data_IF_743060946054
#
_entry.id   IF_743060946054
#
_cell.length_a   1.000
_cell.length_b   1.000
_cell.length_c   1.000
_cell.angle_alpha   90.00
_cell.angle_beta   90.00
_cell.angle_gamma   90.00
#
_symmetry.space_group_name_H-M   'P 1'
#
loop_
_entity.id
_entity.type
_entity.pdbx_description
1 polymer ?
#
# COMPACT_ATOMS: atom_id res chain seq x y z
N UNK A 1 -14.01 58.03 21.14
CA UNK A 1 -14.28 57.15 21.40
C UNK A 1 -13.82 56.43 19.88
N UNK A 2 -12.53 56.19 19.99
CA UNK A 2 -12.33 55.36 18.83
C UNK A 2 -12.74 54.18 18.96
N UNK A 3 -13.34 53.56 17.92
CA UNK A 3 -13.86 52.04 17.62
C UNK A 3 -12.11 51.14 17.47
N UNK A 4 -12.39 50.25 18.29
CA UNK A 4 -11.09 48.68 17.92
C UNK A 4 -11.32 48.34 16.20
N UNK A 5 -9.79 48.71 15.73
CA UNK A 5 -9.79 47.92 14.32
C UNK A 5 -9.77 46.71 14.58
N UNK A 6 -10.63 45.99 14.08
CA UNK A 6 -10.91 44.85 13.60
C UNK A 6 -9.51 44.18 12.55
N UNK A 7 -8.20 43.49 13.54
CA UNK A 7 -7.60 42.64 12.87
C UNK A 7 -7.70 42.01 12.23
N UNK A 8 -8.00 41.69 10.86
CA UNK A 8 -8.06 40.38 9.99
C UNK A 8 -7.57 39.48 9.98
N UNK A 9 -7.75 38.29 10.44
CA UNK A 9 -6.68 37.55 10.66
C UNK A 9 -6.90 36.86 8.77
N UNK A 10 -5.23 37.82 8.40
CA UNK A 10 -4.94 37.20 6.99
C UNK A 10 -4.10 35.53 7.20
N UNK A 11 -5.49 34.70 6.74
CA UNK A 11 -5.22 33.18 7.24
C UNK A 11 -3.40 32.88 5.89
N UNK A 12 -2.62 32.91 6.39
CA UNK A 12 -1.34 32.42 5.89
C UNK A 12 -1.68 31.12 5.16
N UNK A 13 -2.12 31.23 3.92
CA UNK A 13 -2.02 30.52 2.69
C UNK A 13 -0.43 29.71 2.92
N UNK A 14 -0.25 28.54 3.31
CA UNK A 14 1.04 27.99 3.31
C UNK A 14 1.11 27.58 1.66
N UNK A 15 2.14 27.30 1.39
CA UNK A 15 2.21 26.85 -0.13
C UNK A 15 2.07 25.41 0.36
N UNK A 16 1.93 24.87 -1.18
CA UNK A 16 1.43 23.11 -1.46
C UNK A 16 3.04 22.81 -1.28
N UNK A 17 3.13 21.52 -0.91
CA UNK A 17 4.41 20.69 -0.61
C UNK A 17 4.51 19.92 -2.52
N UNK A 18 6.07 20.58 -2.49
CA UNK A 18 6.56 20.16 -3.83
C UNK A 18 6.06 18.78 -4.39
N UNK A 19 5.61 19.19 -5.73
CA UNK A 19 5.22 17.63 -5.91
C UNK A 19 5.93 16.79 -6.42
N UNK A 20 7.13 17.25 -6.48
CA UNK A 20 8.07 15.72 -6.54
C UNK A 20 8.62 14.94 -5.40
N UNK A 21 8.03 15.50 -3.84
CA UNK A 21 7.66 15.02 -2.68
C UNK A 21 6.75 13.25 -3.09
N UNK A 22 8.08 12.39 -2.70
CA UNK A 22 7.32 11.16 -2.78
C UNK A 22 7.48 10.20 -0.82
N UNK A 23 6.26 9.32 -0.76
CA UNK A 23 6.54 8.66 0.19
C UNK A 23 7.70 7.22 0.12
N UNK A 24 8.79 7.83 0.77
CA UNK A 24 10.57 6.67 0.57
C UNK A 24 10.18 5.17 0.55
N UNK A 25 9.42 5.31 2.34
CA UNK A 25 9.18 3.69 2.86
C UNK A 25 8.41 4.22 3.92
N UNK A 26 7.72 2.52 4.17
CA UNK A 26 6.95 2.48 5.33
C UNK A 26 7.66 1.98 6.42
N UNK A 27 7.73 2.21 7.90
CA UNK A 27 8.61 1.53 8.50
C UNK A 27 7.41 0.48 9.70
N UNK A 28 7.16 -0.65 9.58
CA UNK A 28 6.49 -1.70 10.63
C UNK A 28 6.96 -2.18 11.92
N UNK A 29 6.56 -2.07 12.84
CA UNK A 29 6.44 -3.08 13.91
C UNK A 29 6.06 -4.53 14.47
N UNK A 30 7.01 -5.23 14.16
CA UNK A 30 6.33 -6.41 13.93
C UNK A 30 6.64 -7.55 14.82
N UNK A 31 5.85 -8.67 15.36
CA UNK A 31 6.38 -9.63 16.34
C UNK A 31 7.75 -10.35 16.08
N UNK A 32 7.74 -10.92 15.15
CA UNK A 32 8.96 -11.92 14.91
C UNK A 32 9.36 -11.50 13.10
N UNK A 33 10.50 -11.27 13.35
CA UNK A 33 11.36 -10.98 11.90
C UNK A 33 11.30 -12.44 10.88
N UNK A 34 11.39 -12.80 11.44
CA UNK A 34 11.70 -14.41 10.38
C UNK A 34 10.03 -14.29 9.80
N UNK A 35 8.95 -14.30 10.30
CA UNK A 35 8.00 -14.80 10.44
C UNK A 35 7.49 -13.71 9.28
N UNK A 36 7.84 -12.40 9.18
CA UNK A 36 7.81 -11.63 8.90
C UNK A 36 8.37 -11.21 6.66
N UNK A 37 9.67 -11.88 7.15
CA UNK A 37 10.66 -11.70 6.18
C UNK A 37 9.89 -12.89 5.43
N UNK A 38 9.23 -14.01 5.86
CA UNK A 38 8.87 -14.93 5.17
C UNK A 38 7.65 -14.59 4.08
N UNK A 39 6.92 -13.66 4.68
CA UNK A 39 5.69 -13.48 4.42
C UNK A 39 5.88 -12.16 2.87
N UNK A 40 6.70 -11.13 3.53
CA UNK A 40 7.12 -10.05 2.46
C UNK A 40 8.49 -10.15 1.27
N UNK A 41 9.07 -11.22 1.91
CA UNK A 41 10.08 -12.04 0.49
C UNK A 41 9.84 -13.43 0.19
N UNK A 42 9.24 -14.25 1.06
CA UNK A 42 8.90 -15.36 0.32
C UNK A 42 7.69 -15.44 -0.51
N UNK A 43 6.56 -14.64 -0.03
CA UNK A 43 5.44 -14.91 -0.74
C UNK A 43 5.27 -13.21 -1.67
N UNK A 44 5.62 -12.33 -1.11
CA UNK A 44 5.48 -10.92 -2.10
C UNK A 44 6.41 -11.23 -3.09
N UNK A 45 7.77 -11.40 -2.32
CA UNK A 45 8.97 -11.39 -3.77
C UNK A 45 9.99 -9.64 -3.13
N UNK A 46 9.59 -9.52 -1.93
CA UNK A 46 10.66 -8.64 -1.73
C UNK A 46 12.07 -8.98 -1.23
N UNK A 47 12.89 -8.17 -1.80
CA UNK A 47 14.50 -8.59 -1.87
C UNK A 47 15.17 -7.84 -0.59
N UNK A 48 15.39 -8.91 0.54
CA UNK A 48 16.32 -8.69 1.88
C UNK A 48 17.07 -7.63 1.29
N UNK A 49 17.65 -6.21 1.69
CA UNK A 49 18.63 -5.44 1.36
C UNK A 49 19.97 -5.69 2.58
N UNK A 50 19.42 -5.41 3.73
CA UNK A 50 20.18 -5.77 5.38
C UNK A 50 19.21 -5.51 5.32
N UNK A 51 19.69 -6.55 6.96
CA UNK A 51 19.57 -6.56 8.65
C UNK A 51 20.65 -6.60 9.18
N UNK A 52 19.84 -6.27 10.76
CA UNK A 52 20.53 -6.11 12.00
C UNK A 52 19.97 -6.55 13.22
N UNK A 53 20.17 -7.13 14.18
CA UNK A 53 19.53 -7.22 15.22
C UNK A 53 18.77 -6.62 15.25
N UNK A 54 17.27 -7.47 15.49
CA UNK A 54 15.96 -6.43 15.97
C UNK A 54 15.30 -5.57 14.70
N UNK A 55 16.10 -5.35 13.67
CA UNK A 55 15.31 -4.88 12.10
C UNK A 55 16.08 -5.52 10.60
N UNK A 56 15.03 -5.45 9.79
CA UNK A 56 15.16 -5.62 8.59
C UNK A 56 14.95 -4.47 7.44
N UNK A 57 15.52 -4.58 6.44
CA UNK A 57 15.31 -3.47 5.39
C UNK A 57 14.88 -4.41 3.88
N UNK A 58 13.77 -4.36 3.06
CA UNK A 58 13.63 -4.97 2.33
C UNK A 58 13.16 -4.40 1.08
N UNK A 59 13.32 -4.63 -0.22
CA UNK A 59 12.95 -3.60 -1.34
C UNK A 59 12.45 -4.71 -2.32
N UNK A 60 11.89 -3.92 -3.86
CA UNK A 60 11.81 -4.47 -4.65
C UNK A 60 13.09 -3.71 -6.14
N UNK A 61 13.62 -4.15 -6.54
CA UNK A 61 14.67 -3.25 -7.63
C UNK A 61 15.62 -2.55 -6.59
N UNK A 62 16.49 -2.06 -7.20
CA UNK A 62 18.21 -1.75 -6.33
C UNK A 62 17.58 -0.48 -5.86
N UNK A 63 16.06 -0.59 -5.36
CA UNK A 63 16.01 0.85 -3.73
C UNK A 63 16.53 0.57 -2.55
N UNK A 64 17.13 1.12 -1.80
CA UNK A 64 17.90 1.10 -0.32
C UNK A 64 16.62 0.25 0.68
N UNK A 65 15.65 0.70 0.27
CA UNK A 65 14.21 -0.16 0.91
C UNK A 65 13.04 0.27 0.56
N UNK A 66 12.00 -0.32 0.59
CA UNK A 66 10.94 0.11 0.93
C UNK A 66 10.01 0.41 1.66
N UNK A 67 10.31 -0.94 2.40
CA UNK A 67 9.71 -1.43 3.86
C UNK A 67 11.04 -1.57 4.92
N UNK A 68 10.88 -0.53 6.07
CA UNK A 68 11.72 -1.22 6.92
C UNK A 68 10.91 -2.22 8.66
N UNK A 69 11.36 -3.32 8.58
CA UNK A 69 11.10 -4.16 9.71
C UNK A 69 11.59 -4.43 10.86
N UNK A 70 11.25 -3.91 12.20
CA UNK A 70 11.24 -4.00 13.33
C UNK A 70 10.81 -4.54 14.16
N UNK A 71 11.40 -5.29 16.13
CA UNK A 71 10.77 -6.22 16.65
C UNK A 71 11.66 -5.04 17.58
N UNK A 72 11.65 -4.07 18.03
CA UNK A 72 12.29 -3.51 19.04
C UNK A 72 11.02 -2.91 20.41
N UNK A 73 10.03 -2.31 19.65
CA UNK A 73 9.31 -2.17 21.15
C UNK A 73 7.90 -3.80 21.03
N UNK A 74 8.26 -4.40 19.70
CA UNK A 74 7.41 -5.37 19.46
C UNK A 74 8.00 -6.86 19.84
N UNK A 75 8.68 -7.38 20.05
CA UNK A 75 9.02 -8.44 19.86
C UNK A 75 8.15 -9.68 20.68
N UNK A 76 7.66 -10.39 20.20
CA UNK A 76 6.31 -11.56 20.66
C UNK A 76 5.41 -11.04 20.77
N UNK A 77 4.92 -9.07 20.75
CA UNK A 77 3.87 -8.74 21.01
C UNK A 77 2.74 -9.37 20.04
N UNK A 78 1.72 -8.76 20.54
CA UNK A 78 0.26 -8.74 19.62
C UNK A 78 0.14 -7.61 18.81
N UNK A 79 -1.11 -7.64 17.24
CA UNK A 79 -1.94 -7.07 16.68
C UNK A 79 -2.24 -5.70 17.56
N UNK A 80 -2.38 -4.75 17.05
CA UNK A 80 -3.80 -3.32 17.97
C UNK A 80 -4.79 -3.83 17.69
N UNK A 81 -5.05 -3.53 19.30
CA UNK A 81 -6.76 -4.03 19.73
C UNK A 81 -7.63 -3.44 18.26
N UNK A 82 -8.97 -3.90 18.04
CA UNK A 82 -9.89 -3.70 16.93
C UNK A 82 -10.64 -1.99 17.56
N UNK A 83 -10.74 -0.75 16.57
CA UNK A 83 -10.95 0.73 17.30
C UNK A 83 -9.83 1.48 17.56
N UNK A 84 -8.85 0.57 17.48
CA UNK A 84 -7.52 1.78 17.60
C UNK A 84 -7.27 2.61 16.35
N UNK A 85 -6.77 3.93 16.25
CA UNK A 85 -6.18 4.19 15.51
C UNK A 85 -4.81 3.98 15.04
N UNK A 86 -4.39 4.59 14.08
CA UNK A 86 -3.11 3.89 13.34
C UNK A 86 -3.05 3.95 11.84
N UNK A 87 -2.03 3.21 11.15
CA UNK A 87 -2.05 2.79 9.92
C UNK A 87 -3.27 1.90 9.18
N UNK A 88 -4.09 1.77 8.33
CA UNK A 88 -4.65 1.45 7.93
C UNK A 88 -4.34 0.06 7.10
N UNK A 89 -4.23 0.74 5.75
CA UNK A 89 -2.91 -0.24 5.36
C UNK A 89 -1.76 0.12 4.44
N UNK A 90 -0.55 -0.47 4.13
CA UNK A 90 0.49 -0.38 3.20
C UNK A 90 0.13 -0.69 1.73
N UNK A 91 0.14 0.41 1.23
CA UNK A 91 -0.38 0.29 -0.42
C UNK A 91 1.32 -0.10 -1.03
N UNK A 92 1.27 -1.14 -1.99
CA UNK A 92 2.29 -1.42 -3.03
C UNK A 92 1.70 -2.04 -4.43
N UNK A 93 2.36 -0.89 -5.18
CA UNK A 93 1.82 -0.23 -6.85
C UNK A 93 2.82 -1.49 -7.49
N UNK A 94 1.90 -2.02 -8.37
CA UNK A 94 2.33 -3.23 -9.55
C UNK A 94 2.43 -2.31 -10.44
N UNK A 95 3.49 -2.54 -11.37
CA UNK A 95 3.96 -1.88 -12.69
C UNK A 95 2.54 -1.80 -13.89
N UNK A 96 2.35 -3.77 -13.43
CA UNK A 96 1.52 -3.77 -14.31
C UNK A 96 0.22 -4.47 -13.78
N UNK A 97 -1.02 -4.80 -14.61
CA UNK A 97 -2.08 -5.25 -14.16
C UNK A 97 -1.44 -7.16 -14.31
N UNK A 98 -0.63 -7.40 -14.87
CA UNK A 98 -0.23 -9.00 -15.04
C UNK A 98 0.67 -9.38 -13.84
N UNK A 99 1.60 -8.25 -13.40
CA UNK A 99 2.25 -8.07 -12.08
C UNK A 99 1.26 -8.46 -10.44
N UNK A 100 0.10 -8.05 -10.94
CA UNK A 100 -0.95 -7.57 -9.86
C UNK A 100 -1.48 -8.98 -9.57
N UNK A 101 -1.75 -9.39 -11.16
CA UNK A 101 -2.60 -10.86 -11.14
C UNK A 101 -1.29 -12.06 -10.82
N UNK A 102 0.30 -12.12 -10.90
CA UNK A 102 1.32 -13.03 -9.68
C UNK A 102 1.05 -12.92 -9.01
N UNK A 103 1.12 -11.84 -8.53
CA UNK A 103 0.77 -11.60 -6.58
C UNK A 103 -0.36 -12.08 -6.61
N UNK A 104 -1.08 -12.15 -6.82
CA UNK A 104 -2.81 -12.61 -6.73
C UNK A 104 -1.98 -13.91 -6.48
N UNK A 105 -1.77 -15.05 -7.86
CA UNK A 105 -1.57 -16.19 -7.76
C UNK A 105 -0.39 -16.89 -6.36
N UNK A 106 0.24 -15.94 -6.46
CA UNK A 106 1.67 -16.19 -5.07
C UNK A 106 1.08 -16.23 -4.18
N UNK A 107 -0.16 -15.45 -3.58
CA UNK A 107 -1.17 -15.85 -2.67
C UNK A 107 -1.82 -16.82 -2.40
N UNK A 108 -2.86 -17.20 -3.46
CA UNK A 108 -3.55 -18.18 -3.56
C UNK A 108 -2.33 -19.76 -3.19
N UNK A 109 -1.29 -19.72 -3.84
CA UNK A 109 -0.67 -20.59 -3.76
C UNK A 109 -0.10 -20.86 -2.18
N UNK A 110 0.46 -20.21 -1.49
CA UNK A 110 0.42 -19.44 -0.11
C UNK A 110 -0.69 -19.64 0.48
N UNK A 111 -1.72 -20.03 0.08
CA UNK A 111 -3.23 -20.12 0.84
C UNK A 111 -3.31 -18.70 1.78
N UNK A 112 -2.85 -17.76 1.15
CA UNK A 112 -3.35 -16.15 1.81
C UNK A 112 -4.64 -15.85 2.14
N UNK A 113 -5.20 -15.54 2.55
CA UNK A 113 -6.88 -15.14 2.36
C UNK A 113 -6.61 -13.67 2.00
N UNK A 114 -7.53 -13.42 1.22
CA UNK A 114 -7.97 -12.19 0.50
C UNK A 114 -9.04 -10.94 1.61
N UNK A 115 -9.07 -10.38 2.18
CA UNK A 115 -9.98 -9.48 3.00
C UNK A 115 -11.63 -8.65 2.27
N UNK A 116 -10.15 -8.30 0.63
CA UNK A 116 -10.88 -7.64 -0.06
C UNK A 116 -10.55 -7.49 -1.78
N UNK A 117 -11.23 -7.60 -2.60
CA UNK A 117 -10.99 -7.19 -3.91
C UNK A 117 -11.72 -6.52 -4.17
N UNK A 118 -11.29 -4.78 -5.08
CA UNK A 118 -12.05 -3.62 -5.45
C UNK A 118 -11.51 -3.00 -6.87
N UNK A 119 -12.33 -2.91 -7.59
CA UNK A 119 -12.35 -2.07 -8.79
C UNK A 119 -12.69 -0.44 -8.61
N UNK A 120 -11.85 0.63 -8.18
CA UNK A 120 -11.78 1.69 -8.07
C UNK A 120 -11.92 2.68 -8.95
N UNK A 121 -11.91 2.15 -10.62
CA UNK A 121 -12.11 2.68 -11.94
C UNK A 121 -10.92 3.36 -12.23
N UNK A 122 -10.08 3.58 -11.21
CA UNK A 122 -8.72 4.02 -11.28
C UNK A 122 -7.64 3.32 -11.07
N UNK A 123 -8.03 2.38 -10.21
CA UNK A 123 -6.94 1.20 -10.01
C UNK A 123 -7.75 0.08 -9.26
N UNK A 124 -7.43 -0.86 -9.82
CA UNK A 124 -7.79 -2.44 -8.99
C UNK A 124 -7.06 -2.96 -8.05
N UNK A 125 -7.58 -3.38 -6.59
CA UNK A 125 -6.70 -3.24 -5.21
C UNK A 125 -7.03 -4.90 -4.89
N UNK A 126 -5.98 -5.33 -4.20
CA UNK A 126 -5.74 -6.68 -3.49
C UNK A 126 -5.60 -6.42 -2.45
N UNK A 127 -6.42 -6.66 -1.31
CA UNK A 127 -6.68 -6.27 0.56
C UNK A 127 -6.34 -7.46 1.26
N UNK A 128 -5.03 -7.36 1.97
CA UNK A 128 -4.87 -8.77 2.97
C UNK A 128 -4.50 -7.85 4.18
N UNK A 129 -4.09 -9.27 5.24
CA UNK A 129 -3.46 -8.91 6.26
C UNK A 129 -1.70 -9.64 6.11
N UNK A 130 -0.72 -8.80 7.03
CA UNK A 130 0.49 -9.44 6.86
C UNK A 130 0.00 -10.30 8.50
N UNK A 131 1.20 -10.78 8.79
CA UNK A 131 1.15 -11.81 9.59
C UNK A 131 1.08 -11.78 11.26
N UNK A 132 1.26 -9.80 11.70
CA UNK A 132 0.91 -9.29 12.59
C UNK A 132 -0.46 -8.13 12.63
N UNK A 133 -1.19 -8.75 11.72
CA UNK A 133 -2.27 -8.09 11.35
C UNK A 133 -2.38 -6.42 10.92
N UNK A 134 -1.21 -6.02 10.43
CA UNK A 134 -0.93 -4.95 9.47
C UNK A 134 -1.81 -4.97 8.14
N UNK A 135 -2.54 -4.20 8.06
CA UNK A 135 -3.49 -4.07 6.12
C UNK A 135 -2.47 -3.98 5.12
N UNK A 136 -2.29 -4.43 4.66
CA UNK A 136 -1.76 -4.53 3.04
C UNK A 136 -2.46 -4.30 1.65
N UNK A 137 -2.39 -3.54 0.78
CA UNK A 137 -2.89 -3.29 -0.28
C UNK A 137 -2.31 -3.75 -1.64
N UNK A 138 -2.04 -4.52 -2.10
CA UNK A 138 -1.68 -4.89 -3.51
C UNK A 138 -2.39 -4.14 -4.71
N UNK A 139 -2.10 -3.48 -5.39
CA UNK A 139 -2.99 -2.87 -6.76
C UNK A 139 -2.08 -2.13 -7.85
N UNK A 140 -2.78 -2.30 -8.55
CA UNK A 140 -2.11 -1.80 -10.24
C UNK A 140 -3.31 -0.50 -10.79
N UNK A 141 -2.81 1.25 -10.85
CA UNK A 141 -3.40 1.68 -11.45
C UNK A 141 -3.87 1.80 -12.71
N UNK A 142 -4.69 2.08 -13.11
CA UNK A 142 -5.07 2.17 -14.65
C UNK A 142 -4.43 3.42 -15.19
N UNK A 143 -3.75 3.31 -16.70
CA UNK A 143 -3.76 4.56 -17.54
C UNK A 143 -4.68 6.03 -17.25
N UNK A 144 -3.92 7.03 -16.92
CA UNK A 144 -4.49 8.14 -16.52
C UNK A 144 -5.71 8.54 -17.65
N UNK A 145 -5.76 8.19 -18.78
CA UNK A 145 -6.32 8.10 -20.14
C UNK A 145 -7.76 7.51 -19.86
N UNK A 146 -7.57 6.53 -18.80
CA UNK A 146 -9.09 5.54 -18.57
C UNK A 146 -9.58 5.87 -17.36
N UNK A 147 -8.85 6.62 -16.57
CA UNK A 147 -9.98 7.65 -15.37
C UNK A 147 -11.19 7.77 -15.68
N UNK A 148 -12.19 7.51 -14.97
CA UNK A 148 -13.56 7.97 -14.88
C UNK A 148 -13.45 9.29 -14.51
N UNK A 149 -14.02 10.10 -15.43
CA UNK A 149 -14.45 11.45 -14.79
C UNK A 149 -15.89 12.10 -14.72
N UNK A 150 -16.00 12.69 -13.79
CA UNK A 150 -17.50 12.81 -13.51
C UNK A 150 -18.00 14.30 -14.26
N UNK A 151 -19.74 14.47 -14.32
CA UNK A 151 -19.79 15.53 -15.77
C UNK A 151 -19.04 17.12 -15.54
N UNK A 152 -18.94 17.17 -14.19
CA UNK A 152 -18.09 18.56 -13.86
C UNK A 152 -16.55 18.37 -14.00
N UNK A 153 -16.05 17.31 -15.05
CA UNK A 153 -14.49 16.79 -15.12
C UNK A 153 -13.61 16.46 -14.35
N UNK A 154 -14.18 16.39 -13.08
CA UNK A 154 -13.52 15.61 -11.76
C UNK A 154 -13.34 14.19 -11.89
N UNK A 155 -12.69 13.81 -10.73
CA UNK A 155 -11.95 12.28 -10.84
C UNK A 155 -13.36 11.84 -10.18
N UNK A 156 -13.83 10.54 -10.83
CA UNK A 156 -14.89 9.58 -10.16
C UNK A 156 -13.69 8.10 -9.75
N UNK A 157 -13.77 8.27 -8.46
CA UNK A 157 -13.97 6.85 -7.84
C UNK A 157 -14.74 6.04 -7.40
N UNK A 158 -15.33 4.80 -7.21
CA UNK A 158 -15.96 4.01 -6.94
C UNK A 158 -15.17 2.76 -6.36
N UNK A 159 -15.92 1.55 -5.89
CA UNK A 159 -15.95 0.64 -4.93
C UNK A 159 -16.78 -0.44 -5.85
N UNK A 160 -16.01 -1.30 -6.45
CA UNK A 160 -16.92 -2.03 -7.40
C UNK A 160 -16.35 -3.49 -6.76
N UNK A 161 -16.89 -4.92 -6.87
CA UNK A 161 -16.43 -6.56 -6.89
C UNK A 161 -15.21 -6.24 -8.22
N UNK A 162 -13.83 -6.51 -7.55
CA UNK A 162 -12.47 -6.74 -8.49
C UNK A 162 -13.10 -8.48 -9.01
N UNK A 163 -13.61 -8.76 -10.73
CA UNK A 163 -13.05 -10.10 -10.97
C UNK A 163 -12.16 -10.64 -11.35
N UNK A 164 -11.40 -11.49 -9.99
CA UNK A 164 -10.18 -12.31 -9.80
C UNK A 164 -10.10 -13.20 -11.03
N UNK A 165 -11.46 -13.96 -11.43
CA UNK A 165 -11.04 -15.30 -12.55
C UNK A 165 -10.39 -14.20 -13.63
N UNK A 166 -11.17 -12.79 -14.08
CA UNK A 166 -10.80 -11.73 -15.19
C UNK A 166 -9.01 -11.08 -14.55
N UNK A 167 -8.63 -10.96 -13.60
CA UNK A 167 -7.58 -10.49 -13.25
C UNK A 167 -6.26 -11.94 -13.21
N UNK A 168 -6.86 -12.99 -13.07
CA UNK A 168 -6.01 -14.08 -13.22
C UNK A 168 -5.57 -14.62 -14.66
N UNK A 169 -6.24 -14.47 -15.57
CA UNK A 169 -6.25 -14.44 -17.02
C UNK A 169 -5.18 -13.64 -17.13
N UNK A 170 -4.91 -12.39 -16.92
CA UNK A 170 -4.01 -11.67 -17.58
C UNK A 170 -2.42 -12.84 -17.73
N UNK A 171 -2.09 -13.67 -16.87
CA UNK A 171 -1.10 -14.72 -16.82
C UNK A 171 -1.12 -15.04 -18.41
N UNK A 172 -2.39 -15.83 -18.69
CA UNK A 172 -2.50 -16.32 -20.03
C UNK A 172 -2.35 -15.70 -21.03
N UNK A 173 -2.04 -14.50 -21.40
CA UNK A 173 -1.78 -13.66 -22.02
C UNK A 173 -0.21 -13.49 -22.63
N UNK A 174 -0.11 -13.17 -23.99
CA UNK A 174 1.96 -13.34 -24.10
C UNK A 174 2.18 -11.80 -23.09
N UNK A 175 3.58 -12.26 -23.23
CA UNK A 175 4.36 -10.68 -22.60
C UNK A 175 3.65 -9.33 -23.58
N UNK A 176 3.28 -8.20 -22.89
CA UNK A 176 3.46 -7.18 -23.87
C UNK A 176 4.97 -6.70 -23.59
#
# INVERSE_FOLDING_TARGET
MTKPETLEKETLRMPTIDPGVRIGHVHLKVADLQRALDFYCGVLGFTLTTSRPGAAFISAGGYHHHLGLNTWESLGGSPPAPGTTGLYHTAILYPTRRLLADALRRLIVAKIPLEGASDHGVSEALYLRDPDDNGVELYWDRPKEQWPKRPDGGLRMYTNPLDLHDLLAELDKPPS
#
